data_IF_739465891025
#
_entry.id   IF_739465891025
#
_cell.length_a   1.000
_cell.length_b   1.000
_cell.length_c   1.000
_cell.angle_alpha   90.00
_cell.angle_beta   90.00
_cell.angle_gamma   90.00
#
_symmetry.space_group_name_H-M   'P 1'
#
loop_
_entity.id
_entity.type
_entity.pdbx_description
1 polymer ?
#
# COMPACT_ATOMS: atom_id res chain seq x y z
N UNK A 1 18.35 19.24 12.71
CA UNK A 1 18.73 17.43 12.78
C UNK A 1 16.63 16.98 12.09
N UNK A 2 17.10 16.92 10.66
CA UNK A 2 15.98 16.09 10.20
C UNK A 2 16.33 15.13 8.86
N UNK A 3 17.06 14.75 9.13
CA UNK A 3 17.55 14.28 7.62
C UNK A 3 17.27 12.91 7.96
N UNK A 4 17.78 12.06 9.62
CA UNK A 4 17.54 11.07 9.60
C UNK A 4 16.25 10.43 9.31
N UNK A 5 15.21 11.44 9.45
CA UNK A 5 13.38 10.53 9.87
C UNK A 5 12.90 10.23 8.35
N UNK A 6 13.49 11.30 7.57
CA UNK A 6 13.12 11.03 6.07
C UNK A 6 13.46 9.39 5.61
N UNK A 7 14.76 9.33 5.29
CA UNK A 7 15.12 7.91 5.09
C UNK A 7 14.61 6.78 5.52
N UNK A 8 14.61 6.42 6.91
CA UNK A 8 13.61 5.64 7.62
C UNK A 8 12.06 5.68 7.05
N UNK A 9 11.65 6.73 7.24
CA UNK A 9 9.95 6.60 5.90
C UNK A 9 9.88 6.00 4.61
N UNK A 10 11.32 6.37 4.09
CA UNK A 10 11.09 6.15 2.57
C UNK A 10 11.39 4.79 2.72
N UNK A 11 12.74 3.81 3.49
CA UNK A 11 13.09 2.42 3.36
C UNK A 11 11.49 1.83 4.41
N UNK A 12 11.13 2.19 4.95
CA UNK A 12 9.75 1.28 6.18
C UNK A 12 8.96 1.29 4.66
N UNK A 13 8.56 2.57 3.53
CA UNK A 13 7.75 2.44 2.81
C UNK A 13 7.96 1.58 1.50
N UNK A 14 9.32 1.21 0.89
CA UNK A 14 9.74 0.28 0.14
C UNK A 14 9.96 -0.91 0.76
N UNK A 15 9.65 -1.60 2.22
CA UNK A 15 10.05 -2.84 2.50
C UNK A 15 8.02 -3.16 2.70
N UNK A 16 7.30 -2.14 2.98
CA UNK A 16 5.60 -1.99 2.91
C UNK A 16 5.18 -2.57 1.75
N UNK A 17 5.96 -1.89 0.23
CA UNK A 17 5.79 -2.27 -0.74
C UNK A 17 6.01 -3.64 -1.93
N UNK A 18 7.24 -4.10 -0.93
CA UNK A 18 8.05 -5.37 -0.92
C UNK A 18 6.87 -6.57 -0.26
N UNK A 19 6.35 -6.10 0.91
CA UNK A 19 5.63 -6.89 1.63
C UNK A 19 4.12 -7.65 0.71
N UNK A 20 3.67 -5.75 0.23
CA UNK A 20 2.32 -5.96 -0.43
C UNK A 20 2.59 -7.09 -1.96
N UNK A 21 3.48 -7.05 -2.36
CA UNK A 21 3.76 -7.76 -3.74
C UNK A 21 3.72 -9.29 -3.73
N UNK A 22 4.06 -9.19 -1.93
CA UNK A 22 4.74 -10.89 -1.56
C UNK A 22 3.40 -11.32 -1.38
N UNK A 23 2.29 -10.91 -0.82
CA UNK A 23 1.33 -10.95 -0.39
C UNK A 23 0.63 -11.18 -1.63
N UNK A 24 0.25 -10.25 -3.16
CA UNK A 24 -0.44 -10.25 -3.85
C UNK A 24 -0.18 -11.96 -4.00
N UNK A 25 1.25 -12.12 -4.67
CA UNK A 25 1.25 -12.97 -5.02
C UNK A 25 1.10 -14.64 -4.46
N UNK A 26 0.64 -14.20 -2.96
CA UNK A 26 0.42 -15.25 -2.16
C UNK A 26 -1.03 -15.74 -2.48
N UNK A 27 -2.06 -14.60 -2.67
CA UNK A 27 -3.08 -14.58 -2.84
C UNK A 27 -3.73 -14.91 -3.93
N UNK A 28 -2.82 -14.71 -5.09
CA UNK A 28 -3.13 -15.45 -6.43
C UNK A 28 -2.62 -17.04 -6.33
N UNK A 29 -2.34 -17.25 -5.69
CA UNK A 29 -2.09 -18.88 -5.35
C UNK A 29 -2.87 -19.34 -4.73
N UNK A 30 -3.50 -18.65 -3.75
CA UNK A 30 -4.72 -19.13 -3.00
C UNK A 30 -6.08 -19.22 -3.82
N UNK A 31 -6.37 -18.35 -4.71
CA UNK A 31 -7.22 -18.43 -5.49
C UNK A 31 -7.39 -19.47 -6.66
N UNK A 32 -5.77 -19.68 -6.85
CA UNK A 32 -5.84 -20.96 -7.87
C UNK A 32 -6.46 -22.26 -7.47
N UNK A 33 -6.34 -22.19 -6.41
CA UNK A 33 -6.33 -23.43 -5.98
C UNK A 33 -7.52 -23.77 -5.45
N UNK A 34 -8.25 -22.56 -4.83
CA UNK A 34 -10.29 -22.53 -4.73
C UNK A 34 -10.34 -22.67 -6.20
N UNK A 35 -9.88 -22.09 -6.95
CA UNK A 35 -10.41 -22.37 -8.07
C UNK A 35 -10.50 -23.31 -9.07
N UNK A 36 -9.30 -24.37 -8.82
CA UNK A 36 -9.02 -25.66 -8.77
C UNK A 36 -10.31 -26.77 -8.24
N UNK A 37 -10.66 -26.55 -6.60
CA UNK A 37 -11.32 -27.59 -5.98
C UNK A 37 -13.01 -27.01 -6.19
N UNK A 38 -13.39 -25.68 -6.69
CA UNK A 38 -14.38 -25.57 -6.84
C UNK A 38 -14.57 -26.33 -8.64
N UNK A 39 -13.83 -26.74 -9.28
CA UNK A 39 -14.10 -27.83 -10.10
C UNK A 39 -13.94 -29.49 -9.56
N UNK A 40 -13.69 -29.11 -8.69
CA UNK A 40 -13.53 -30.89 -8.39
C UNK A 40 -14.67 -31.49 -7.09
N UNK A 41 -15.25 -30.71 -6.47
CA UNK A 41 -15.90 -31.19 -5.35
C UNK A 41 -17.29 -30.42 -5.62
N UNK A 42 -18.66 -30.62 -5.20
CA UNK A 42 -19.35 -29.33 -5.18
C UNK A 42 -19.49 -28.75 -4.19
N UNK A 43 -19.95 -27.86 -3.61
CA UNK A 43 -20.22 -26.75 -2.35
C UNK A 43 -20.72 -27.66 -1.17
N UNK A 44 -21.27 -28.61 -1.35
CA UNK A 44 -22.21 -29.84 -0.37
C UNK A 44 -21.26 -30.16 0.11
N UNK A 45 -19.77 -31.30 -0.57
CA UNK A 45 -18.75 -31.67 -0.37
C UNK A 45 -17.86 -30.64 0.53
N UNK A 46 -17.33 -29.78 -0.06
CA UNK A 46 -16.57 -29.19 0.39
C UNK A 46 -16.99 -28.45 1.96
N UNK A 47 -18.17 -27.81 2.02
CA UNK A 47 -18.53 -27.04 3.10
C UNK A 47 -18.56 -28.57 4.64
N UNK A 48 -19.17 -29.25 4.28
CA UNK A 48 -19.19 -30.73 4.81
C UNK A 48 -17.70 -30.81 5.42
N UNK A 49 -16.49 -30.88 4.45
CA UNK A 49 -14.89 -30.82 4.94
C UNK A 49 -14.77 -30.00 5.85
N UNK A 50 -15.26 -28.76 5.61
CA UNK A 50 -14.65 -27.76 6.33
C UNK A 50 -15.39 -27.11 7.09
N UNK A 51 -16.49 -27.15 7.76
CA UNK A 51 -17.42 -27.14 8.85
C UNK A 51 -18.04 -25.74 8.79
N UNK A 52 -18.30 -25.37 7.23
CA UNK A 52 -19.18 -23.61 7.32
C UNK A 52 -20.06 -23.94 6.37
N UNK A 53 -21.36 -23.45 6.53
CA UNK A 53 -22.49 -23.79 5.24
C UNK A 53 -22.36 -23.29 4.14
N UNK A 54 -22.86 -24.48 3.50
CA UNK A 54 -22.77 -24.48 2.31
C UNK A 54 -22.64 -23.49 0.95
N UNK A 55 -22.87 -22.40 1.08
CA UNK A 55 -22.51 -21.12 0.75
C UNK A 55 -20.75 -21.08 -0.46
N UNK A 56 -20.38 -22.19 0.39
CA UNK A 56 -19.42 -22.94 -0.03
C UNK A 56 -17.91 -21.52 -1.07
N UNK A 57 -17.33 -22.63 -2.07
CA UNK A 57 -15.96 -21.88 -2.30
C UNK A 57 -15.81 -20.57 -2.78
N UNK A 58 -17.17 -20.75 -4.03
CA UNK A 58 -18.03 -19.22 -4.71
C UNK A 58 -18.08 -17.86 -3.68
N UNK A 59 -18.28 -18.31 -2.06
CA UNK A 59 -18.32 -16.90 -1.05
C UNK A 59 -16.59 -16.67 -1.07
N UNK A 60 -15.64 -17.50 -0.70
CA UNK A 60 -14.36 -17.52 -0.41
C UNK A 60 -13.78 -16.86 -1.34
N UNK A 61 -14.31 -17.30 -2.79
CA UNK A 61 -13.17 -16.56 -3.94
C UNK A 61 -14.12 -15.17 -4.19
N UNK A 62 -15.14 -14.77 -3.61
CA UNK A 62 -15.58 -13.21 -3.42
C UNK A 62 -15.15 -12.48 -2.28
N UNK A 63 -14.90 -13.25 -1.24
CA UNK A 63 -14.14 -12.67 0.10
C UNK A 63 -12.46 -12.11 -0.62
N UNK A 64 -11.71 -13.30 -1.18
CA UNK A 64 -10.58 -13.24 -1.64
C UNK A 64 -10.65 -12.11 -2.93
N UNK A 65 -11.55 -11.73 -3.25
CA UNK A 65 -11.17 -10.41 -4.47
C UNK A 65 -11.70 -9.06 -3.92
N UNK A 66 -12.59 -9.62 -2.45
CA UNK A 66 -12.59 -7.69 -2.20
C UNK A 66 -11.19 -7.74 -1.25
N UNK A 67 -10.41 -8.28 -0.55
CA UNK A 67 -8.90 -8.23 0.09
C UNK A 67 -8.55 -8.29 -1.24
N UNK A 68 -8.01 -8.40 -2.37
CA UNK A 68 -6.79 -8.40 -3.25
C UNK A 68 -7.05 -6.82 -3.75
N UNK A 69 -8.84 -6.06 -3.85
CA UNK A 69 -8.76 -4.97 -3.99
C UNK A 69 -8.48 -4.10 -3.20
N UNK A 70 -8.72 -4.57 -1.39
CA UNK A 70 -8.34 -3.75 -0.35
C UNK A 70 -6.62 -3.57 -0.42
N UNK A 71 -5.93 -4.26 -0.97
CA UNK A 71 -4.33 -4.41 -0.94
C UNK A 71 -4.00 -3.81 -1.91
N UNK A 72 -4.80 -3.93 -3.27
CA UNK A 72 -4.31 -2.74 -4.57
C UNK A 72 -4.77 -1.51 -4.67
N UNK A 73 -5.44 -1.34 -3.37
CA UNK A 73 -5.95 0.59 -3.08
C UNK A 73 -4.60 1.12 -1.59
N UNK A 74 -4.32 -0.05 -0.88
CA UNK A 74 -3.39 -0.14 0.31
C UNK A 74 -1.59 0.58 -0.65
N UNK A 75 -1.62 -0.55 -2.01
CA UNK A 75 -0.42 -0.18 -2.82
C UNK A 75 -0.42 1.33 -3.41
N UNK A 76 -1.37 1.72 -3.94
CA UNK A 76 -1.54 2.80 -4.43
C UNK A 76 -1.26 4.04 -3.39
N UNK A 77 -1.89 3.61 -2.54
CA UNK A 77 -1.76 4.82 -0.93
C UNK A 77 0.20 4.62 -1.16
N UNK A 78 0.40 3.83 -0.66
CA UNK A 78 1.79 3.56 -0.11
C UNK A 78 2.70 4.11 -1.12
N UNK A 79 2.67 4.12 -2.41
CA UNK A 79 3.30 4.31 -3.49
C UNK A 79 2.91 5.80 -3.76
N UNK A 80 2.33 6.56 -3.47
CA UNK A 80 1.90 7.94 -3.56
C UNK A 80 2.79 8.45 -2.27
N UNK A 81 2.85 8.15 -1.04
CA UNK A 81 3.00 8.80 -0.35
C UNK A 81 4.51 9.18 -0.10
N UNK A 82 5.37 7.89 -1.00
CA UNK A 82 6.59 7.68 -1.43
C UNK A 82 7.55 8.98 -2.35
N UNK A 83 6.12 9.64 -3.07
CA UNK A 83 6.19 10.55 -4.56
C UNK A 83 6.45 12.22 -3.45
N UNK A 84 4.86 11.92 -2.96
CA UNK A 84 5.22 13.48 -1.60
C UNK A 84 6.23 14.05 -1.43
N UNK A 85 7.00 12.45 -0.40
CA UNK A 85 7.96 12.72 0.02
C UNK A 85 9.37 13.48 -0.63
N UNK A 86 9.55 13.52 -2.09
CA UNK A 86 10.33 13.71 -2.76
C UNK A 86 10.44 15.38 -3.53
N UNK A 87 9.02 16.03 -3.57
CA UNK A 87 9.05 16.85 -3.85
C UNK A 87 9.18 18.33 -3.00
N UNK A 88 9.24 18.34 -1.67
CA UNK A 88 9.33 18.92 -0.74
C UNK A 88 10.43 19.65 -0.50
N UNK A 89 11.58 19.02 -1.21
CA UNK A 89 13.06 19.58 -1.30
C UNK A 89 13.28 20.30 -2.33
N UNK A 90 12.46 20.65 -3.41
CA UNK A 90 12.56 21.35 -4.89
C UNK A 90 11.95 22.93 -5.08
N UNK A 91 11.43 23.36 -3.88
CA UNK A 91 10.60 25.02 -4.22
C UNK A 91 10.55 25.65 -2.72
N UNK A 92 11.96 25.43 -2.56
CA UNK A 92 12.42 26.80 -1.50
C UNK A 92 13.72 27.23 -1.73
N UNK A 93 14.34 27.17 -2.95
CA UNK A 93 15.72 28.40 -3.10
C UNK A 93 15.15 29.36 -4.39
N UNK A 94 15.36 30.60 -4.27
CA UNK A 94 15.23 31.71 -5.15
C UNK A 94 13.81 32.59 -4.80
N UNK A 95 14.08 33.51 -4.13
CA UNK A 95 13.30 34.66 -4.44
C UNK A 95 14.62 35.34 -3.24
N UNK A 96 15.56 35.69 -4.46
CA UNK A 96 16.33 37.42 -4.65
C UNK A 96 16.89 38.28 -3.52
N UNK A 97 17.96 37.71 -2.98
CA UNK A 97 19.17 38.76 -2.25
C UNK A 97 19.21 39.95 -2.96
N UNK A 98 18.19 41.24 -2.68
CA UNK A 98 19.15 42.66 -3.15
C UNK A 98 17.94 43.60 -1.50
N UNK A 99 19.12 44.56 -0.81
CA UNK A 99 20.23 45.25 -1.04
C UNK A 99 19.78 46.22 -0.28
N UNK A 100 20.36 47.21 0.71
CA UNK A 100 20.57 48.51 1.23
C UNK A 100 19.48 49.12 1.87
N UNK A 101 19.39 49.61 3.36
CA UNK A 101 20.05 50.17 3.98
C UNK A 101 19.94 50.50 5.43
N UNK A 102 20.71 50.48 6.58
CA UNK A 102 20.32 51.33 7.42
C UNK A 102 19.85 52.33 7.85
N UNK A 103 18.86 52.85 8.90
CA UNK A 103 19.25 54.46 9.30
C UNK A 103 18.51 53.92 10.95
N UNK A 104 20.00 53.83 11.82
CA UNK A 104 19.18 54.26 13.01
C UNK A 104 18.76 55.78 13.87
N UNK A 105 17.96 56.38 14.13
CA UNK A 105 18.07 57.12 15.01
C UNK A 105 17.06 57.32 16.50
N UNK A 106 18.19 57.62 17.24
CA UNK A 106 17.46 57.92 18.33
C UNK A 106 17.61 59.21 18.60
N UNK A 107 16.26 60.11 19.04
CA UNK A 107 16.31 60.83 20.16
C UNK A 107 15.16 60.64 21.02
#
# INVERSE_FOLDING_TARGET
>A
MGKESEQTQHERAENTLLAIKEFKRYLEGVEKDLSRMSKRFSNKEIAHGVGFAATGIHEALTYLGIVKKVIEKTERIVAKSNIVSGNETAGQDEIHSDGRKSLSSST
#
